data_IF_011495197971
#
_entry.id   IF_011495197971
#
_cell.length_a   1.000
_cell.length_b   1.000
_cell.length_c   1.000
_cell.angle_alpha   90.00
_cell.angle_beta   90.00
_cell.angle_gamma   90.00
#
_symmetry.space_group_name_H-M   'P 1'
#
loop_
_entity.id
_entity.type
_entity.pdbx_description
1 polymer ?
#
# COMPACT_ATOMS: atom_id res chain seq x y z
N UNK A 1 15.29 8.46 7.08
CA UNK A 1 16.01 7.59 6.09
C UNK A 1 15.95 6.47 6.45
N UNK A 2 15.39 5.36 5.09
CA UNK A 2 15.10 3.69 5.34
C UNK A 2 16.66 3.24 5.37
N UNK A 3 16.63 2.51 6.14
CA UNK A 3 17.95 1.18 5.66
C UNK A 3 17.41 1.02 4.43
N UNK A 4 18.59 0.42 3.93
CA UNK A 4 18.80 -0.08 2.72
C UNK A 4 18.92 -1.52 3.25
N UNK A 5 18.61 -2.46 1.63
CA UNK A 5 19.48 -4.11 2.33
C UNK A 5 20.75 -4.22 2.90
N UNK A 6 21.37 -3.60 2.08
CA UNK A 6 22.73 -3.65 2.63
C UNK A 6 23.28 -3.26 3.90
N UNK A 7 22.35 -2.17 4.34
CA UNK A 7 22.88 -1.74 5.53
C UNK A 7 21.77 -2.52 7.06
N UNK A 8 20.57 -3.12 6.57
CA UNK A 8 20.06 -4.07 7.19
C UNK A 8 20.50 -5.45 7.58
N UNK A 9 21.48 -6.21 6.35
CA UNK A 9 22.03 -7.17 6.55
C UNK A 9 23.39 -6.67 7.38
N UNK A 10 24.01 -5.45 7.11
CA UNK A 10 25.20 -5.83 7.44
C UNK A 10 24.77 -4.90 9.22
N UNK A 11 23.96 -4.78 9.79
CA UNK A 11 23.32 -4.27 11.16
C UNK A 11 23.04 -5.65 11.97
N UNK A 12 22.43 -6.30 10.79
CA UNK A 12 21.71 -8.04 11.52
C UNK A 12 23.18 -8.74 11.95
N UNK A 13 24.14 -8.73 11.02
CA UNK A 13 25.46 -9.48 10.87
C UNK A 13 26.09 -8.96 12.27
N UNK A 14 26.46 -7.74 12.41
CA UNK A 14 27.06 -7.36 13.47
C UNK A 14 26.72 -7.43 14.92
N UNK A 15 25.12 -7.13 14.80
CA UNK A 15 24.49 -7.45 16.12
C UNK A 15 24.81 -8.91 16.97
N UNK A 16 24.91 -10.10 16.04
CA UNK A 16 24.93 -11.18 15.58
C UNK A 16 26.24 -11.64 16.58
N UNK A 17 27.63 -10.82 16.38
CA UNK A 17 28.65 -10.55 16.34
C UNK A 17 29.49 -11.64 15.57
N UNK A 18 29.27 -11.39 14.41
CA UNK A 18 29.66 -12.48 12.82
C UNK A 18 30.36 -11.60 12.16
N UNK A 19 31.51 -12.01 11.54
CA UNK A 19 32.25 -11.44 10.67
C UNK A 19 31.56 -12.22 9.47
N UNK A 20 31.80 -11.75 7.77
CA UNK A 20 31.17 -11.65 6.71
C UNK A 20 32.09 -13.00 6.62
N UNK A 21 33.07 -13.60 6.76
CA UNK A 21 33.20 -15.08 6.72
C UNK A 21 32.77 -15.59 7.17
N UNK A 22 32.53 -15.36 8.92
CA UNK A 22 31.58 -16.54 9.05
C UNK A 22 29.55 -16.56 8.82
N UNK A 23 29.41 -15.66 8.47
CA UNK A 23 27.98 -15.44 7.78
C UNK A 23 28.24 -16.17 6.15
N UNK A 24 29.31 -16.17 5.53
CA UNK A 24 29.13 -16.71 4.28
C UNK A 24 29.11 -18.36 4.61
N UNK A 25 30.17 -18.91 5.58
CA UNK A 25 30.21 -20.47 5.46
C UNK A 25 28.75 -21.02 6.28
N UNK A 26 28.26 -19.92 7.17
CA UNK A 26 27.12 -20.44 7.53
C UNK A 26 25.94 -20.72 6.13
N UNK A 27 26.26 -19.65 4.98
CA UNK A 27 24.97 -19.40 3.83
C UNK A 27 25.34 -20.08 3.05
N UNK A 28 26.84 -20.81 3.07
CA UNK A 28 27.42 -22.18 2.47
C UNK A 28 27.69 -21.00 1.08
N UNK A 29 28.20 -19.78 0.51
CA UNK A 29 28.62 -18.77 -0.06
C UNK A 29 29.98 -18.55 0.13
N UNK A 30 30.50 -17.61 -0.89
CA UNK A 30 32.08 -16.71 -0.53
C UNK A 30 31.60 -15.59 -0.10
N UNK A 31 33.01 -15.65 0.82
CA UNK A 31 32.77 -14.02 1.32
C UNK A 31 32.71 -12.69 0.61
N UNK A 32 32.97 -12.89 -0.51
CA UNK A 32 32.81 -11.57 -1.88
C UNK A 32 31.46 -11.47 -2.13
N UNK A 33 30.59 -12.31 -1.81
CA UNK A 33 28.72 -12.40 -2.36
C UNK A 33 28.56 -11.78 -1.06
N UNK A 34 29.03 -12.08 0.36
CA UNK A 34 28.35 -11.30 1.08
C UNK A 34 28.85 -9.61 1.18
N UNK A 35 29.85 -9.52 0.94
CA UNK A 35 30.87 -7.59 0.70
C UNK A 35 29.64 -7.34 -0.23
N UNK A 36 29.13 -8.10 -1.23
CA UNK A 36 28.42 -7.82 -2.77
C UNK A 36 27.47 -7.09 -1.81
N UNK A 37 26.54 -7.89 -1.46
CA UNK A 37 25.55 -7.84 -0.70
C UNK A 37 25.63 -6.47 0.24
N UNK A 38 26.53 -6.73 1.28
CA UNK A 38 26.57 -5.18 1.86
C UNK A 38 27.18 -4.07 1.95
N UNK A 39 27.49 -4.17 0.22
CA UNK A 39 27.85 -2.90 -0.55
C UNK A 39 26.35 -2.34 -1.49
N UNK A 40 25.61 -3.18 -1.57
CA UNK A 40 24.32 -3.31 -2.51
C UNK A 40 24.76 -3.45 -4.13
N UNK A 41 26.02 -3.81 -4.70
CA UNK A 41 26.19 -4.47 -5.55
C UNK A 41 25.20 -5.28 -6.20
N UNK A 42 24.68 -6.59 -5.21
CA UNK A 42 23.74 -6.92 -5.94
C UNK A 42 23.02 -7.23 -4.77
N UNK A 43 21.90 -8.45 -4.96
CA UNK A 43 20.96 -8.56 -3.92
C UNK A 43 20.94 -10.13 -3.86
N UNK A 44 20.37 -11.22 -2.83
CA UNK A 44 20.40 -12.27 -2.73
C UNK A 44 19.00 -12.64 -3.68
N UNK A 45 18.80 -13.66 -4.09
CA UNK A 45 17.58 -14.79 -4.53
C UNK A 45 17.05 -15.22 -3.33
N UNK A 46 15.50 -15.46 -3.58
CA UNK A 46 14.38 -15.39 -2.48
C UNK A 46 15.06 -16.88 -2.24
N UNK A 47 15.96 -18.22 -2.40
CA UNK A 47 16.45 -18.84 -1.21
C UNK A 47 17.17 -18.68 -0.45
N UNK A 48 18.24 -17.45 -0.98
CA UNK A 48 18.95 -16.82 0.12
C UNK A 48 18.78 -15.97 0.84
N UNK A 49 17.73 -15.33 0.78
CA UNK A 49 17.08 -14.22 1.48
C UNK A 49 16.29 -15.13 2.53
N UNK A 50 15.82 -16.33 2.14
CA UNK A 50 14.89 -17.02 3.42
C UNK A 50 16.19 -17.73 4.23
N UNK A 51 17.58 -18.21 3.77
CA UNK A 51 18.18 -18.74 4.63
C UNK A 51 19.02 -17.77 5.22
N UNK A 52 19.62 -16.69 5.03
CA UNK A 52 19.66 -15.35 5.23
C UNK A 52 18.83 -14.98 7.13
N UNK A 53 17.41 -14.86 6.52
CA UNK A 53 16.41 -14.60 7.81
C UNK A 53 16.52 -15.34 8.90
N UNK A 54 16.83 -16.99 8.30
CA UNK A 54 16.90 -18.02 9.95
C UNK A 54 18.49 -18.46 10.41
N UNK A 55 19.30 -17.76 9.18
CA UNK A 55 20.75 -17.64 9.57
C UNK A 55 20.83 -16.66 10.88
N UNK A 56 20.37 -15.52 10.64
CA UNK A 56 20.62 -13.96 11.50
C UNK A 56 18.87 -14.04 12.27
N UNK A 57 18.15 -15.04 12.39
CA UNK A 57 16.70 -15.34 13.34
C UNK A 57 16.16 -13.84 13.13
N UNK A 58 15.91 -13.29 12.12
CA UNK A 58 15.00 -12.05 11.97
C UNK A 58 14.07 -12.75 10.58
N UNK A 59 13.12 -11.30 10.90
CA UNK A 59 11.44 -11.58 9.99
C UNK A 59 11.95 -11.57 8.77
N UNK A 60 11.88 -12.27 7.78
CA UNK A 60 12.17 -11.99 6.34
C UNK A 60 11.56 -10.88 5.91
N UNK A 61 10.24 -10.23 6.27
CA UNK A 61 9.77 -9.29 5.41
C UNK A 61 10.42 -8.44 5.89
N UNK A 62 10.89 -7.82 7.17
CA UNK A 62 12.32 -7.40 7.09
C UNK A 62 13.23 -6.61 5.67
N UNK A 63 13.64 -8.39 5.90
CA UNK A 63 14.97 -7.91 4.14
C UNK A 63 13.59 -7.60 3.09
N UNK A 64 12.35 -8.39 2.99
CA UNK A 64 11.52 -8.15 1.67
C UNK A 64 11.66 -6.82 1.67
N UNK A 65 11.33 -5.86 3.21
CA UNK A 65 10.73 -4.13 2.65
C UNK A 65 11.95 -3.72 2.71
N UNK A 66 12.94 -4.31 2.63
CA UNK A 66 14.13 -3.41 2.16
C UNK A 66 15.10 -3.40 0.89
N UNK A 67 14.46 -4.61 0.09
CA UNK A 67 14.84 -4.98 -1.17
C UNK A 67 13.36 -4.15 -2.20
N UNK A 68 12.46 -4.08 -1.26
CA UNK A 68 11.29 -3.55 -2.03
C UNK A 68 11.37 -1.83 -2.20
N UNK A 69 12.90 -1.42 -2.68
CA UNK A 69 12.82 0.12 -2.41
C UNK A 69 11.81 0.88 -3.84
N UNK A 70 11.14 -0.24 -4.15
CA UNK A 70 9.79 0.47 -5.22
C UNK A 70 8.50 0.28 -3.86
N UNK A 71 8.91 0.66 -2.86
CA UNK A 71 7.60 0.99 -2.12
C UNK A 71 6.94 2.18 -2.89
N UNK A 72 5.90 1.16 -3.84
CA UNK A 72 5.33 2.40 -4.68
C UNK A 72 4.80 3.57 -3.37
N UNK A 73 4.33 4.34 -3.71
CA UNK A 73 3.60 5.40 -2.62
C UNK A 73 2.61 4.92 -2.53
N UNK A 74 1.48 4.68 -1.64
CA UNK A 74 0.30 4.04 -1.51
C UNK A 74 -0.42 4.98 -2.39
N UNK A 75 -1.08 4.94 -3.25
CA UNK A 75 -1.93 5.86 -4.12
C UNK A 75 -3.39 5.32 -3.48
N UNK A 76 -4.07 6.82 -2.95
CA UNK A 76 -5.24 6.65 -2.65
C UNK A 76 -5.94 7.97 -3.41
N UNK A 77 -7.20 7.56 -3.71
CA UNK A 77 -7.95 8.20 -4.47
C UNK A 77 -9.52 8.73 -4.02
N UNK A 78 -9.84 9.67 -3.77
CA UNK A 78 -10.76 10.34 -3.75
C UNK A 78 -12.00 10.97 -4.62
N UNK A 79 -13.18 10.11 -5.46
CA UNK A 79 -14.14 10.81 -6.31
C UNK A 79 -15.35 11.31 -5.31
N UNK A 80 -15.60 12.14 -5.70
CA UNK A 80 -16.93 13.10 -5.17
C UNK A 80 -16.99 14.13 -6.15
N UNK A 81 -18.28 14.62 -6.81
CA UNK A 81 -18.72 16.02 -7.48
C UNK A 81 -18.70 16.79 -6.58
N UNK A 82 -18.81 17.06 -5.19
CA UNK A 82 -18.65 18.06 -4.50
C UNK A 82 -17.58 18.72 -3.97
N UNK A 83 -17.21 19.09 -4.72
CA UNK A 83 -15.36 20.07 -4.47
C UNK A 83 -15.09 20.56 -2.68
N UNK A 84 -16.09 20.54 -2.18
CA UNK A 84 -16.18 20.86 -0.30
C UNK A 84 -15.78 19.76 -0.23
N UNK A 85 -16.34 18.70 -0.12
CA UNK A 85 -16.67 17.38 0.73
C UNK A 85 -15.43 16.39 0.00
N UNK A 86 -14.81 16.35 -1.41
CA UNK A 86 -13.82 16.46 -2.03
C UNK A 86 -12.71 16.16 -1.06
N UNK A 87 -12.17 17.89 -0.58
CA UNK A 87 -11.04 18.57 -0.11
C UNK A 87 -11.09 17.77 1.18
N UNK A 88 -12.23 18.37 1.66
CA UNK A 88 -12.46 18.12 3.08
C UNK A 88 -12.13 16.47 3.53
N UNK A 89 -12.42 15.43 2.84
CA UNK A 89 -12.14 13.81 2.62
C UNK A 89 -10.47 13.61 2.47
N UNK A 90 -9.87 14.05 1.64
CA UNK A 90 -8.63 14.30 1.31
C UNK A 90 -7.57 14.73 2.63
N UNK A 91 -8.36 16.21 2.79
CA UNK A 91 -6.96 16.37 4.02
C UNK A 91 -7.02 15.39 5.11
N UNK A 92 -8.29 15.08 5.90
CA UNK A 92 -8.37 13.86 6.40
C UNK A 92 -7.35 12.65 6.08
N UNK A 93 -7.38 11.93 5.02
CA UNK A 93 -6.60 10.78 5.09
C UNK A 93 -4.75 11.10 4.54
N UNK A 94 -4.66 12.52 3.82
CA UNK A 94 -3.60 13.09 3.88
C UNK A 94 -2.91 13.35 5.50
N UNK A 95 -3.74 14.03 6.16
CA UNK A 95 -3.15 14.13 7.46
C UNK A 95 -2.57 12.75 8.40
N UNK A 96 -3.66 11.67 8.23
CA UNK A 96 -3.37 10.23 8.49
C UNK A 96 -2.33 9.27 8.08
N UNK A 97 -2.39 9.68 6.86
CA UNK A 97 -1.46 8.37 5.72
C UNK A 97 -0.64 9.61 5.21
N UNK A 98 0.63 10.63 6.09
CA UNK A 98 1.54 11.50 5.22
C UNK A 98 2.31 10.52 4.20
N UNK A 99 2.92 9.43 3.92
CA UNK A 99 3.21 8.34 3.04
C UNK A 99 2.62 7.92 1.67
N UNK A 100 1.39 8.51 2.08
CA UNK A 100 0.20 8.02 0.69
C UNK A 100 0.25 9.69 -0.60
N UNK A 101 0.12 8.98 -1.87
CA UNK A 101 -0.25 10.21 -2.87
C UNK A 101 -1.81 9.91 -2.92
N UNK A 102 -2.18 11.05 -2.52
CA UNK A 102 -3.88 11.02 -2.02
C UNK A 102 -4.42 12.52 -3.37
N UNK A 103 -5.06 11.54 -3.99
CA UNK A 103 -5.38 12.45 -5.33
C UNK A 103 -7.33 12.71 -5.69
N UNK A 104 -7.63 13.68 -5.54
CA UNK A 104 -9.00 13.82 -6.10
C UNK A 104 -10.00 14.51 -7.00
N UNK A 105 -10.83 13.39 -7.46
CA UNK A 105 -11.47 13.79 -8.86
C UNK A 105 -12.78 14.13 -8.78
N UNK A 106 -13.50 15.42 -9.39
CA UNK A 106 -14.59 15.10 -9.29
C UNK A 106 -15.63 14.92 -10.73
N UNK A 107 -14.62 14.40 -11.18
CA UNK A 107 -15.34 13.65 -12.20
C UNK A 107 -14.54 12.00 -12.48
N UNK A 108 -15.91 10.91 -12.46
CA UNK A 108 -16.01 9.44 -12.36
C UNK A 108 -14.76 9.22 -13.78
N UNK A 109 -15.24 9.75 -14.94
CA UNK A 109 -14.17 9.68 -16.06
C UNK A 109 -12.33 9.68 -15.70
N UNK A 110 -12.58 10.75 -15.54
CA UNK A 110 -10.72 11.33 -15.00
C UNK A 110 -10.40 10.35 -14.19
N UNK A 111 -11.22 9.70 -12.86
CA UNK A 111 -10.67 9.13 -11.96
C UNK A 111 -10.27 7.85 -12.84
N UNK A 112 -11.34 7.40 -13.48
CA UNK A 112 -11.06 6.01 -14.44
C UNK A 112 -9.47 6.72 -15.45
N UNK A 113 -9.74 7.44 -16.08
CA UNK A 113 -8.20 7.50 -16.85
C UNK A 113 -7.22 7.67 -15.81
N UNK A 114 -6.99 7.94 -14.89
CA UNK A 114 -6.00 7.78 -14.02
C UNK A 114 -5.95 6.29 -13.71
N UNK A 115 -6.71 5.68 -13.26
CA UNK A 115 -6.88 4.17 -12.84
C UNK A 115 -5.78 3.22 -13.83
N UNK A 116 -6.26 3.64 -14.87
CA UNK A 116 -5.99 3.07 -16.14
C UNK A 116 -3.97 3.13 -16.37
N UNK A 117 -3.98 4.57 -16.08
CA UNK A 117 -2.54 4.69 -16.18
C UNK A 117 -1.75 4.58 -14.74
N UNK A 118 -2.66 4.17 -13.84
CA UNK A 118 -1.64 4.29 -12.43
C UNK A 118 -2.36 3.17 -11.78
N UNK A 119 -1.74 2.88 -10.46
CA UNK A 119 -1.60 1.84 -10.03
C UNK A 119 -2.98 2.25 -8.95
N UNK A 120 -4.09 2.51 -8.02
CA UNK A 120 -5.36 2.67 -7.37
C UNK A 120 -5.25 1.05 -6.61
N UNK A 121 -4.52 1.64 -5.04
CA UNK A 121 -4.41 0.79 -4.07
C UNK A 121 -5.84 1.19 -3.21
N UNK A 122 -6.38 1.97 -3.11
CA UNK A 122 -7.55 2.44 -2.12
C UNK A 122 -8.39 3.43 -2.95
N UNK A 123 -9.67 3.21 -2.88
CA UNK A 123 -10.36 4.47 -3.60
C UNK A 123 -11.87 5.11 -2.65
N UNK A 124 -12.07 6.08 -2.11
CA UNK A 124 -12.95 6.61 -1.65
C UNK A 124 -13.95 7.19 -2.79
N UNK A 125 -15.29 6.10 -3.12
CA UNK A 125 -15.89 6.85 -3.54
C UNK A 125 -17.24 7.21 -3.69
N UNK A 126 -17.97 8.28 -3.92
CA UNK A 126 -19.03 8.45 -3.59
C UNK A 126 -19.93 7.68 -4.60
N UNK A 127 -21.26 7.59 -4.30
CA UNK A 127 -22.48 6.68 -4.70
C UNK A 127 -23.06 7.82 -5.46
N UNK A 128 -23.26 8.83 -5.67
CA UNK A 128 -24.11 9.85 -6.21
C UNK A 128 -22.72 10.55 -7.21
N UNK A 129 -22.47 10.58 -8.00
CA UNK A 129 -21.76 11.41 -8.85
C UNK A 129 -22.64 11.82 -9.65
N UNK A 130 -23.50 12.58 -9.89
CA UNK A 130 -24.50 13.41 -11.04
C UNK A 130 -24.60 12.33 -11.70
N UNK A 131 -24.31 12.56 -13.36
CA UNK A 131 -24.33 11.49 -14.38
C UNK A 131 -24.43 10.12 -14.39
N UNK A 132 -23.07 9.93 -13.49
CA UNK A 132 -21.96 8.15 -13.64
C UNK A 132 -22.73 7.78 -12.29
N UNK A 133 -23.21 6.91 -12.01
CA UNK A 133 -23.20 6.01 -10.69
C UNK A 133 -22.04 5.96 -10.01
N UNK A 134 -21.57 5.55 -9.05
CA UNK A 134 -20.65 5.33 -8.24
C UNK A 134 -20.15 3.93 -8.56
N UNK A 135 -21.43 3.13 -8.28
CA UNK A 135 -22.01 1.77 -8.41
C UNK A 135 -21.07 1.33 -9.38
N UNK A 136 -21.31 1.95 -10.77
CA UNK A 136 -20.79 1.89 -11.65
C UNK A 136 -19.01 2.13 -12.02
N UNK A 137 -18.83 3.03 -11.40
CA UNK A 137 -17.33 3.41 -11.17
C UNK A 137 -16.64 2.49 -10.33
N UNK A 138 -17.08 1.93 -9.75
CA UNK A 138 -16.57 0.90 -8.54
C UNK A 138 -16.33 -0.44 -9.46
N UNK A 139 -17.26 -1.04 -10.34
CA UNK A 139 -17.29 -2.20 -11.32
C UNK A 139 -16.47 -1.87 -12.20
N UNK A 140 -16.09 -0.83 -13.27
CA UNK A 140 -14.93 -0.43 -14.09
C UNK A 140 -13.85 -0.07 -13.44
N UNK A 141 -13.58 0.39 -11.94
CA UNK A 141 -11.80 0.31 -11.09
C UNK A 141 -11.55 -1.21 -11.42
N UNK A 142 -12.59 -1.77 -10.67
CA UNK A 142 -12.27 -3.33 -10.26
C UNK A 142 -11.85 -4.43 -11.76
N UNK A 143 -12.90 -3.62 -12.83
CA UNK A 143 -12.32 -4.56 -13.93
C UNK A 143 -10.51 -3.79 -14.36
N UNK A 144 -10.28 -3.17 -14.16
CA UNK A 144 -8.73 -2.50 -14.57
C UNK A 144 -7.79 -3.04 -13.11
N UNK A 145 -8.27 -2.78 -12.25
CA UNK A 145 -7.39 -3.49 -11.04
C UNK A 145 -8.39 -4.57 -10.18
N UNK A 146 -8.58 -5.67 -10.25
CA UNK A 146 -9.27 -6.46 -9.15
C UNK A 146 -8.76 -6.13 -7.46
N UNK A 147 -6.99 -5.46 -6.93
CA UNK A 147 -6.62 -5.64 -6.15
C UNK A 147 -6.79 -3.83 -5.45
N UNK A 148 -7.79 -3.27 -5.94
CA UNK A 148 -7.98 -1.79 -5.85
C UNK A 148 -9.11 -2.47 -4.34
N UNK A 149 -8.82 -1.70 -3.14
CA UNK A 149 -9.77 -1.62 -2.20
C UNK A 149 -10.86 -0.39 -2.72
N UNK A 150 -12.18 -1.12 -2.62
CA UNK A 150 -13.27 0.47 -2.85
C UNK A 150 -14.03 0.81 -1.84
N UNK A 151 -14.23 1.85 -0.67
CA UNK A 151 -15.20 2.24 0.31
C UNK A 151 -16.03 3.28 -0.59
N UNK A 152 -17.22 3.24 -0.37
CA UNK A 152 -18.12 3.95 -0.62
C UNK A 152 -18.34 5.09 0.60
N UNK A 153 -18.38 6.11 0.02
CA UNK A 153 -18.65 7.07 1.55
C UNK A 153 -19.79 8.22 0.72
N UNK A 154 -20.86 7.88 1.30
CA UNK A 154 -22.28 8.65 0.91
C UNK A 154 -23.12 8.85 1.78
N UNK A 155 -23.86 10.14 2.18
CA UNK A 155 -24.83 11.21 2.32
C UNK A 155 -26.21 10.04 2.82
N UNK A 156 -26.00 8.74 2.11
CA UNK A 156 -27.47 7.75 1.98
C UNK A 156 -26.73 6.64 2.64
N UNK A 157 -27.44 6.05 3.65
CA UNK A 157 -27.22 5.06 4.01
C UNK A 157 -27.79 3.81 3.31
N UNK A 158 -29.08 4.33 2.74
CA UNK A 158 -29.78 2.96 2.17
C UNK A 158 -29.06 1.95 0.98
N UNK A 159 -28.17 2.55 0.15
CA UNK A 159 -27.37 2.17 -0.49
C UNK A 159 -26.38 0.82 -0.40
N UNK A 160 -26.66 0.72 1.49
CA UNK A 160 -25.29 -0.20 1.47
C UNK A 160 -25.66 -1.33 1.04
N UNK A 161 -27.02 -1.85 0.64
CA UNK A 161 -26.56 -3.33 0.07
C UNK A 161 -26.82 -3.48 -1.09
N UNK A 162 -26.91 -2.51 -2.22
CA UNK A 162 -26.60 -2.58 -3.77
C UNK A 162 -25.10 -2.19 -3.60
N UNK A 163 -24.03 -1.71 -2.75
CA UNK A 163 -22.95 -1.40 -2.39
C UNK A 163 -22.47 -2.47 -2.29
N UNK A 164 -22.67 -3.62 -1.67
CA UNK A 164 -21.93 -5.36 -1.34
C UNK A 164 -21.86 -6.25 -2.45
N UNK A 165 -22.87 -5.78 -3.67
CA UNK A 165 -22.60 -7.01 -4.65
C UNK A 165 -21.99 -6.51 -5.79
N UNK A 166 -20.89 -4.49 -5.45
CA UNK A 166 -20.01 -4.68 -6.50
C UNK A 166 -18.86 -4.82 -6.19
N UNK A 167 -18.78 -5.66 -5.18
CA UNK A 167 -17.05 -5.80 -4.26
C UNK A 167 -16.49 -5.08 -4.09
N UNK A 168 -16.71 -3.94 -3.40
CA UNK A 168 -16.55 -3.06 -2.79
C UNK A 168 -15.85 -3.79 -0.96
N UNK A 169 -15.18 -3.32 -0.74
CA UNK A 169 -14.66 -3.54 0.80
C UNK A 169 -15.15 -2.72 2.20
N UNK A 170 -15.57 -1.84 1.68
CA UNK A 170 -16.21 -0.54 2.67
C UNK A 170 -17.09 0.08 2.66
N UNK A 171 -17.76 0.61 3.56
CA UNK A 171 -18.51 1.46 3.16
C UNK A 171 -19.01 2.51 4.42
N UNK A 172 -18.83 3.89 4.33
CA UNK A 172 -19.21 5.00 5.48
C UNK A 172 -20.02 6.43 5.09
N UNK A 173 -20.63 6.96 6.02
CA UNK A 173 -21.59 7.97 5.78
C UNK A 173 -20.50 9.19 6.01
N UNK A 174 -20.82 10.21 5.16
CA UNK A 174 -20.19 11.68 5.04
C UNK A 174 -20.99 12.65 6.17
N UNK A 175 -19.60 12.90 6.82
CA UNK A 175 -18.70 13.27 6.46
C UNK A 175 -17.30 12.58 6.77
N UNK A 176 -16.34 12.01 6.07
CA UNK A 176 -15.30 11.37 6.02
C UNK A 176 -14.48 11.97 7.63
N UNK A 177 -14.72 10.41 8.25
CA UNK A 177 -13.58 11.00 10.37
C UNK A 177 -12.31 10.27 9.67
N UNK A 178 -11.37 11.32 10.63
CA UNK A 178 -10.05 10.17 11.12
C UNK A 178 -10.51 8.54 12.03
N UNK A 179 -11.59 8.38 12.35
CA UNK A 179 -12.34 7.62 12.77
C UNK A 179 -12.02 6.23 12.08
N UNK A 180 -13.37 6.86 10.57
CA UNK A 180 -13.66 5.98 10.06
C UNK A 180 -12.65 5.66 8.95
N UNK A 181 -11.24 6.46 8.34
CA UNK A 181 -10.29 6.11 8.15
C UNK A 181 -9.50 5.18 8.20
N UNK A 182 -9.50 4.79 9.57
CA UNK A 182 -8.86 3.54 10.86
C UNK A 182 -9.23 2.61 10.69
N UNK A 183 -10.54 2.46 10.84
CA UNK A 183 -11.32 1.24 11.22
C UNK A 183 -11.13 0.42 9.49
N UNK A 184 -11.63 1.46 8.40
CA UNK A 184 -11.59 1.18 7.25
C UNK A 184 -10.12 0.30 6.96
N UNK A 185 -8.77 0.83 7.22
CA UNK A 185 -7.40 0.27 7.40
C UNK A 185 -7.25 -1.05 7.72
N UNK A 186 -7.78 -1.48 8.59
CA UNK A 186 -7.79 -2.34 9.38
C UNK A 186 -8.73 -3.64 8.56
N UNK A 187 -9.74 -3.13 7.68
CA UNK A 187 -10.58 -4.21 7.09
C UNK A 187 -10.42 -4.39 5.93
N UNK A 188 -9.20 -3.31 5.32
CA UNK A 188 -8.85 -3.73 3.50
C UNK A 188 -8.80 -5.49 3.48
N UNK A 189 -9.41 -5.49 2.19
CA UNK A 189 -9.29 -6.88 1.80
C UNK A 189 -8.07 -7.25 1.25
N UNK A 190 -7.05 -6.36 0.37
CA UNK A 190 -5.77 -6.27 0.08
C UNK A 190 -4.80 -5.21 1.06
N UNK A 191 -4.29 -5.75 1.72
CA UNK A 191 -3.42 -5.23 2.41
C UNK A 191 -2.41 -4.42 1.59
N UNK A 192 -2.51 -2.97 1.90
CA UNK A 192 -1.39 -2.01 1.42
C UNK A 192 -0.25 -1.59 2.05
N UNK A 193 0.96 -2.16 1.32
CA UNK A 193 2.19 -1.82 2.12
C UNK A 193 2.93 -0.37 2.59
N UNK A 194 3.28 -0.06 3.13
CA UNK A 194 3.89 1.09 3.54
C UNK A 194 2.64 2.43 3.92
N UNK A 195 1.52 1.61 4.23
CA UNK A 195 1.29 2.28 4.94
C UNK A 195 0.96 2.25 6.43
N UNK A 196 1.65 3.53 7.06
CA UNK A 196 2.08 3.79 8.21
C UNK A 196 0.87 4.45 9.22
N UNK A 197 -0.21 4.48 9.76
CA UNK A 197 -0.90 4.85 11.03
C UNK A 197 0.14 5.83 11.78
#
# INVERSE_FOLDING_TARGET
MKDSFADTLKQFRTEKNLSQQQLADMLFVERSTIANWETGRRIPDAVLLLRISKCLDMDINILLETIDNTVEEPNIIMVDDESIILKGGMSVIGHLLPNALVTGFTSPTEALLFAKSNRVHLAYIDIELGKLNGLELCREMLKINPRTNVIYLTAYPDYALEAWDTGACGFAVKPLSAEQVRDHLTRLRFPIRGLRL
#
